data_IF_639931540327
#
_entry.id   IF_639931540327
#
_cell.length_a   1.000
_cell.length_b   1.000
_cell.length_c   1.000
_cell.angle_alpha   90.00
_cell.angle_beta   90.00
_cell.angle_gamma   90.00
#
_symmetry.space_group_name_H-M   'P 1'
#
loop_
_entity.id
_entity.type
_entity.pdbx_description
1 polymer ?
#
# COMPACT_ATOMS: atom_id res chain seq x y z
N UNK A 1 16.14 -6.12 10.09
CA UNK A 1 15.58 -7.14 10.65
C UNK A 1 16.24 -7.95 8.79
N UNK A 2 15.94 -9.22 9.10
CA UNK A 2 15.54 -10.25 7.67
C UNK A 2 14.74 -10.29 7.13
N UNK A 3 14.70 -10.11 6.10
CA UNK A 3 13.29 -10.26 5.25
C UNK A 3 11.99 -11.51 5.43
N UNK A 4 11.09 -11.44 6.00
CA UNK A 4 10.02 -12.89 5.66
C UNK A 4 8.76 -12.89 5.45
N UNK A 5 8.88 -13.33 4.31
CA UNK A 5 7.64 -13.68 3.17
C UNK A 5 6.38 -13.68 4.76
N UNK A 6 6.39 -14.52 6.02
CA UNK A 6 5.62 -15.05 6.77
C UNK A 6 4.77 -13.30 7.03
N UNK A 7 5.45 -12.54 6.87
CA UNK A 7 5.17 -11.27 7.66
C UNK A 7 4.79 -10.21 7.37
N UNK A 8 4.45 -10.34 6.09
CA UNK A 8 3.84 -9.18 4.96
C UNK A 8 2.74 -8.58 5.71
N UNK A 9 2.88 -7.06 5.72
CA UNK A 9 1.70 -6.33 5.70
C UNK A 9 1.42 -5.69 4.61
N UNK A 10 -0.11 -5.45 4.28
CA UNK A 10 -0.53 -4.91 3.05
C UNK A 10 -1.70 -3.65 3.93
N UNK A 11 -0.63 -2.56 3.75
CA UNK A 11 -1.61 -1.24 3.80
C UNK A 11 -2.61 -1.17 2.78
N UNK A 12 -3.77 -0.96 2.98
CA UNK A 12 -5.17 -0.48 2.20
C UNK A 12 -5.37 1.37 2.29
N UNK A 13 -5.36 1.23 0.40
CA UNK A 13 -5.91 2.63 0.47
C UNK A 13 -6.92 2.92 -0.44
N UNK A 14 -7.34 2.06 -1.06
CA UNK A 14 -8.57 2.26 -1.57
C UNK A 14 -9.47 0.62 -1.94
N UNK A 15 -10.27 0.78 -1.09
CA UNK A 15 -11.27 -0.56 -1.09
C UNK A 15 -11.85 -1.08 -2.07
N UNK A 16 -12.14 -2.22 -2.31
CA UNK A 16 -12.95 -3.45 -3.03
C UNK A 16 -14.48 -2.69 -3.54
N UNK A 17 -14.39 -2.05 -4.53
CA UNK A 17 -15.87 -1.19 -4.76
C UNK A 17 -15.64 0.02 -4.71
N UNK A 18 -14.64 0.77 -4.69
CA UNK A 18 -14.74 2.27 -4.97
C UNK A 18 -13.96 2.66 -6.15
N UNK A 19 -14.37 4.14 -6.43
CA UNK A 19 -14.33 4.50 -7.55
C UNK A 19 -13.74 6.16 -6.94
N UNK A 20 -12.76 6.33 -5.51
CA UNK A 20 -11.96 7.24 -5.25
C UNK A 20 -10.69 6.21 -5.09
N UNK A 21 -9.76 7.05 -6.34
CA UNK A 21 -8.77 6.96 -5.83
C UNK A 21 -7.69 7.17 -4.59
N UNK A 22 -7.82 7.10 -3.26
CA UNK A 22 -7.10 7.38 -2.52
C UNK A 22 -5.30 7.19 -2.26
N UNK A 23 -4.67 8.02 -1.33
CA UNK A 23 -3.15 7.60 -1.54
C UNK A 23 -2.45 8.21 -0.23
N UNK A 24 -1.58 7.61 0.38
CA UNK A 24 -0.89 8.28 1.51
C UNK A 24 -0.04 9.43 0.66
N UNK A 25 0.07 11.01 1.44
CA UNK A 25 1.05 11.82 1.35
C UNK A 25 1.94 11.61 1.88
N UNK A 26 3.18 11.83 1.14
CA UNK A 26 4.49 11.14 1.76
C UNK A 26 4.88 12.49 2.73
N UNK A 27 4.49 14.03 2.78
CA UNK A 27 5.22 14.35 3.58
C UNK A 27 4.41 14.02 5.03
N UNK A 28 3.06 14.16 4.68
CA UNK A 28 1.95 14.41 6.01
C UNK A 28 1.84 12.95 6.66
N UNK A 29 2.21 11.67 5.78
CA UNK A 29 1.28 10.69 6.21
C UNK A 29 -0.50 10.40 5.84
N UNK A 30 -0.72 11.65 5.24
CA UNK A 30 -2.41 11.36 5.65
C UNK A 30 -2.69 10.59 4.42
N UNK A 31 -3.56 9.83 4.68
CA UNK A 31 -4.90 9.40 3.88
C UNK A 31 -5.59 10.64 2.71
N UNK A 32 -4.74 10.62 1.28
CA UNK A 32 -5.90 11.74 0.49
C UNK A 32 -6.40 11.71 0.12
N UNK A 33 -8.14 12.16 -0.75
CA UNK A 33 -8.12 11.52 -1.90
C UNK A 33 -7.05 12.05 -3.22
N UNK A 34 -7.13 11.54 -4.05
CA UNK A 34 -5.86 11.72 -5.14
C UNK A 34 -6.52 12.19 -6.51
N UNK A 35 -8.11 11.07 -6.73
CA UNK A 35 -8.90 11.54 -7.93
C UNK A 35 -10.39 10.96 -7.33
N UNK A 36 -11.24 11.07 -8.45
CA UNK A 36 -12.25 10.26 -8.58
C UNK A 36 -11.99 9.77 -10.20
N UNK A 37 -12.19 8.28 -10.10
CA UNK A 37 -12.32 7.96 -11.22
C UNK A 37 -12.92 8.24 -12.43
N UNK A 38 -12.33 8.96 -13.75
CA UNK A 38 -13.43 9.34 -14.43
C UNK A 38 -14.13 8.58 -15.29
N UNK A 39 -13.53 7.36 -15.05
CA UNK A 39 -14.76 5.72 -16.05
C UNK A 39 -16.03 5.50 -15.07
N UNK A 40 -16.81 5.10 -15.14
CA UNK A 40 -17.38 4.94 -14.53
C UNK A 40 -17.56 3.16 -14.51
N UNK A 41 -16.49 2.88 -13.42
CA UNK A 41 -15.58 1.83 -12.82
C UNK A 41 -15.23 2.01 -11.49
N UNK A 42 -15.22 0.56 -10.77
CA UNK A 42 -14.68 0.48 -9.12
C UNK A 42 -13.68 -0.63 -9.22
N UNK A 43 -12.47 -0.12 -8.36
CA UNK A 43 -11.43 -1.00 -8.48
C UNK A 43 -11.84 -2.69 -8.17
N UNK A 44 -11.82 -3.57 -8.47
CA UNK A 44 -12.08 -4.93 -8.54
C UNK A 44 -11.82 -5.47 -7.23
N UNK A 45 -10.42 -5.19 -6.69
CA UNK A 45 -9.88 -5.67 -5.61
C UNK A 45 -9.33 -4.67 -4.23
N UNK A 46 -9.40 -5.01 -3.14
CA UNK A 46 -8.73 -3.94 -2.41
C UNK A 46 -7.26 -3.52 -3.21
N UNK A 47 -6.75 -1.99 -2.68
CA UNK A 47 -5.68 -1.79 -3.36
C UNK A 47 -4.87 -1.16 -1.89
N UNK A 48 -3.56 -1.42 -2.33
CA UNK A 48 -2.35 -0.76 -1.71
C UNK A 48 -1.24 -0.74 -1.74
N UNK A 49 -0.37 -0.63 -0.71
CA UNK A 49 1.19 -1.36 -0.78
C UNK A 49 1.68 -2.15 0.01
N UNK A 50 2.93 -2.71 -0.14
CA UNK A 50 3.09 -3.54 0.93
C UNK A 50 4.45 -2.78 1.73
N UNK A 51 3.87 -2.58 2.87
CA UNK A 51 5.06 -2.16 4.21
C UNK A 51 6.45 -2.93 3.81
N UNK A 52 7.25 -1.67 4.47
CA UNK A 52 8.80 -2.14 4.14
C UNK A 52 9.20 -2.36 2.60
N UNK A 53 8.80 -1.68 1.76
CA UNK A 53 9.33 -2.12 0.07
C UNK A 53 9.90 -0.72 -0.36
N UNK A 54 10.34 -0.54 -1.28
CA UNK A 54 10.48 0.52 -1.97
C UNK A 54 10.90 -0.05 -3.57
N UNK A 55 10.35 0.29 -4.24
CA UNK A 55 10.21 -0.30 -5.94
C UNK A 55 11.73 0.55 -6.52
N UNK A 56 11.64 0.19 -7.83
CA UNK A 56 12.80 1.39 -8.72
C UNK A 56 12.41 2.56 -9.08
N UNK A 57 11.25 2.91 -8.80
CA UNK A 57 10.52 4.43 -9.52
C UNK A 57 10.42 5.04 -7.97
N UNK A 58 10.63 4.72 -6.84
CA UNK A 58 11.21 5.06 -5.77
C UNK A 58 9.82 4.51 -4.42
N UNK A 59 8.55 4.16 -5.16
CA UNK A 59 7.32 4.03 -4.76
C UNK A 59 7.36 2.79 -4.06
N UNK A 60 6.34 2.08 -2.51
CA UNK A 60 6.51 1.12 -2.18
C UNK A 60 5.57 0.08 -3.35
N UNK A 61 6.13 -1.00 -2.93
CA UNK A 61 5.46 -2.08 -4.20
C UNK A 61 3.79 -2.08 -3.71
N UNK A 62 3.08 -1.70 -5.22
CA UNK A 62 1.65 -1.89 -5.15
C UNK A 62 1.29 -3.37 -5.21
N UNK A 63 0.26 -3.65 -4.19
CA UNK A 63 -0.66 -4.60 -4.25
C UNK A 63 -1.80 -4.51 -4.62
N UNK A 64 -2.53 -5.75 -4.77
CA UNK A 64 -3.98 -5.92 -4.92
C UNK A 64 -4.59 -7.22 -4.33
N UNK A 65 -5.24 -6.88 -2.75
CA UNK A 65 -5.56 -8.06 -2.10
C UNK A 65 -7.29 -8.31 -2.22
N UNK A 66 -7.21 -9.41 -2.66
CA UNK A 66 -8.33 -10.13 -2.76
C UNK A 66 -8.94 -10.93 -1.88
N UNK A 67 -10.28 -9.85 -1.69
CA UNK A 67 -10.82 -10.43 0.34
C UNK A 67 -12.31 -10.47 -0.46
N UNK A 68 -13.17 -11.70 0.36
CA UNK A 68 -14.34 -11.21 0.46
C UNK A 68 -15.38 -10.05 0.68
N UNK A 69 -14.49 -8.88 1.02
CA UNK A 69 -15.39 -7.77 1.22
C UNK A 69 -13.98 -6.52 1.15
N UNK A 70 -14.72 -5.40 0.78
CA UNK A 70 -13.75 -4.30 0.49
C UNK A 70 -13.41 -3.90 1.87
N UNK A 71 -12.30 -3.30 2.42
CA UNK A 71 -11.57 -3.42 3.58
C UNK A 71 -11.35 -1.50 3.83
N UNK A 72 -11.82 -0.90 4.80
CA UNK A 72 -11.98 0.31 5.14
C UNK A 72 -10.38 1.07 4.74
N UNK A 73 -10.21 2.09 4.06
CA UNK A 73 -8.98 2.76 3.93
C UNK A 73 -8.34 3.15 4.76
N UNK A 74 -6.79 3.00 5.22
CA UNK A 74 -5.62 3.64 5.70
C UNK A 74 -5.37 2.11 7.25
N UNK A 75 -6.07 1.07 6.55
CA UNK A 75 -5.88 -0.23 7.50
C UNK A 75 -5.07 -1.23 7.17
N UNK A 76 -3.78 -1.97 8.03
CA UNK A 76 -3.11 -2.83 7.25
C UNK A 76 -3.40 -4.47 7.83
N UNK A 77 -3.58 -5.15 6.62
CA UNK A 77 -4.01 -6.43 6.75
C UNK A 77 -2.68 -7.61 6.60
N UNK A 78 -2.60 -8.51 7.22
CA UNK A 78 -1.94 -9.56 7.10
C UNK A 78 -1.87 -10.55 6.06
N UNK A 79 -1.29 -11.57 4.90
CA UNK A 79 -1.64 -12.52 4.13
C UNK A 79 0.15 -12.72 3.92
N UNK A 80 -0.57 -13.17 2.47
CA UNK A 80 0.87 -13.99 1.87
C UNK A 80 -0.03 -13.32 0.05
N UNK A 81 1.41 -13.60 -0.56
CA UNK A 81 1.42 -13.07 -2.09
C UNK A 81 1.23 -14.85 -2.98
N UNK A 82 0.34 -14.60 -3.73
CA UNK A 82 -0.44 -15.50 -4.58
C UNK A 82 0.45 -15.42 -6.07
N UNK A 83 0.60 -14.13 -6.70
CA UNK A 83 1.29 -14.32 -8.04
C UNK A 83 1.20 -12.64 -7.89
N UNK A 84 1.71 -12.00 -9.46
CA UNK A 84 1.49 -10.57 -9.63
C UNK A 84 0.99 -10.33 -11.50
N UNK A 85 0.95 -9.20 -11.26
CA UNK A 85 0.29 -8.19 -12.65
C UNK A 85 1.12 -7.76 -13.71
N UNK A 86 1.73 -8.22 -14.46
CA UNK A 86 3.01 -7.38 -15.60
C UNK A 86 1.77 -6.84 -16.21
N UNK A 87 2.21 -5.18 -16.54
CA UNK A 87 1.47 -4.06 -17.16
C UNK A 87 2.53 -2.71 -17.96
N UNK A 88 2.49 -2.53 -18.42
CA UNK A 88 2.89 -0.99 -18.95
C UNK A 88 2.11 -0.11 -18.78
N UNK A 89 2.45 1.42 -18.59
CA UNK A 89 1.88 2.48 -18.73
C UNK A 89 2.76 3.64 -18.90
N UNK A 90 2.12 5.18 -18.81
CA UNK A 90 3.10 6.16 -19.70
C UNK A 90 4.62 5.77 -18.64
N UNK A 91 4.22 5.65 -17.55
CA UNK A 91 5.98 5.33 -17.21
C UNK A 91 6.99 4.01 -17.40
N UNK A 92 6.39 3.37 -18.00
CA UNK A 92 6.99 2.02 -18.63
C UNK A 92 6.44 1.11 -17.93
N UNK A 93 6.80 0.02 -17.78
CA UNK A 93 6.75 -1.26 -17.04
C UNK A 93 6.73 -1.02 -15.68
N UNK A 94 5.03 -1.60 -15.33
CA UNK A 94 4.64 -1.20 -13.97
C UNK A 94 4.03 -3.23 -13.70
N UNK A 95 4.29 -3.36 -12.56
CA UNK A 95 4.08 -5.03 -11.57
C UNK A 95 2.75 -4.49 -10.20
N UNK A 96 1.88 -5.13 -10.41
CA UNK A 96 1.20 -5.44 -9.15
C UNK A 96 0.87 -6.43 -8.70
N UNK A 97 1.54 -6.46 -7.62
CA UNK A 97 1.46 -7.98 -6.89
C UNK A 97 0.25 -8.28 -6.02
N UNK A 98 0.02 -9.64 -6.63
CA UNK A 98 -1.59 -10.07 -5.91
C UNK A 98 -1.16 -11.18 -4.77
N UNK A 99 -2.17 -10.27 -4.00
CA UNK A 99 -2.37 -11.00 -2.34
C UNK A 99 -3.86 -11.63 -2.02
N UNK A 100 -3.76 -12.26 -0.94
CA UNK A 100 -4.97 -12.78 -0.40
C UNK A 100 -4.62 -12.60 1.51
N UNK A 101 -5.61 -12.41 1.80
CA UNK A 101 -5.42 -12.31 3.67
C UNK A 101 -5.24 -13.69 4.12
N UNK A 102 -4.37 -13.38 5.22
CA UNK A 102 -4.30 -14.51 6.16
C UNK A 102 -5.47 -15.61 6.59
N UNK A 103 -5.61 -16.96 6.26
CA UNK A 103 -6.56 -17.29 6.24
C UNK A 103 -7.99 -17.59 7.31
N UNK A 104 -6.85 -17.15 8.66
CA UNK A 104 -7.70 -16.54 10.20
C UNK A 104 -8.75 -15.49 9.55
N UNK A 105 -7.86 -14.72 8.83
CA UNK A 105 -8.51 -13.26 8.66
C UNK A 105 -9.99 -13.44 7.58
N UNK A 106 -9.47 -13.89 6.44
CA UNK A 106 -10.09 -14.36 5.28
C UNK A 106 -10.30 -15.75 5.07
N UNK A 107 -11.66 -16.98 5.99
CA UNK A 107 -11.09 -18.15 5.28
C UNK A 107 -11.60 -18.54 3.72
N UNK A 108 -12.08 -17.69 3.09
CA UNK A 108 -12.42 -17.86 1.72
C UNK A 108 -11.57 -17.53 0.84
N UNK A 109 -11.08 -16.58 0.51
CA UNK A 109 -9.83 -16.13 -0.16
C UNK A 109 -8.27 -16.69 0.13
N UNK A 110 -7.95 -16.95 1.90
CA UNK A 110 -6.68 -17.07 2.22
C UNK A 110 -6.96 -18.40 2.31
N UNK A 111 -7.06 -19.22 1.48
CA UNK A 111 -7.24 -20.88 0.89
C UNK A 111 -6.14 -20.79 -0.60
N UNK A 112 -6.10 -19.58 -0.98
CA UNK A 112 -5.60 -19.79 -2.33
C UNK A 112 -4.17 -19.61 -2.24
N UNK A 113 -3.35 -20.38 -2.94
CA UNK A 113 -1.94 -19.98 -2.42
C UNK A 113 -0.86 -20.16 -3.91
N UNK A 114 -1.74 -19.75 -4.88
CA UNK A 114 -1.17 -19.19 -6.11
C UNK A 114 -2.27 -18.78 -7.15
N UNK A 115 -1.66 -18.18 -8.31
CA UNK A 115 -2.58 -17.23 -9.02
C UNK A 115 -3.52 -18.27 -9.75
N UNK A 116 -3.06 -19.66 -10.16
CA UNK A 116 -4.16 -20.53 -10.89
C UNK A 116 -5.48 -20.97 -10.03
N UNK A 117 -5.02 -20.63 -8.28
CA UNK A 117 -6.52 -20.65 -7.64
C UNK A 117 -7.31 -19.59 -7.99
N UNK A 118 -6.41 -18.48 -8.28
CA UNK A 118 -7.53 -17.61 -8.91
C UNK A 118 -8.69 -17.64 -9.99
N UNK A 119 -9.83 -17.64 -9.83
CA UNK A 119 -10.99 -18.27 -11.17
C UNK A 119 -11.05 -17.30 -12.16
N UNK A 120 -10.15 -17.86 -13.54
CA UNK A 120 -10.20 -17.19 -15.28
C UNK A 120 -11.21 -15.65 -14.69
N UNK A 121 -12.46 -15.96 -14.77
CA UNK A 121 -12.98 -14.57 -14.73
C UNK A 121 -13.04 -13.37 -13.49
N UNK A 122 -12.38 -13.36 -12.88
CA UNK A 122 -11.95 -12.76 -11.88
C UNK A 122 -10.32 -12.09 -11.94
N UNK A 123 -9.51 -12.79 -12.79
CA UNK A 123 -8.26 -12.40 -13.46
C UNK A 123 -8.61 -11.52 -14.87
N UNK A 124 -9.97 -11.75 -15.62
CA UNK A 124 -10.07 -11.09 -16.38
C UNK A 124 -10.70 -9.50 -16.31
N UNK A 125 -12.02 -9.86 -15.15
CA UNK A 125 -11.75 -8.36 -14.43
C UNK A 125 -10.86 -7.76 -14.43
N UNK A 126 -9.76 -8.54 -13.62
CA UNK A 126 -8.73 -7.56 -13.08
C UNK A 126 -8.29 -6.56 -14.49
N UNK A 127 -7.94 -7.21 -15.08
CA UNK A 127 -7.32 -7.09 -16.61
C UNK A 127 -7.99 -6.01 -17.23
N UNK A 128 -9.43 -6.18 -17.45
CA UNK A 128 -10.24 -4.96 -17.85
C UNK A 128 -10.03 -3.95 -17.40
N UNK A 129 -10.29 -3.94 -15.56
CA UNK A 129 -10.02 -2.78 -14.89
C UNK A 129 -8.85 -1.72 -15.58
N UNK A 130 -7.55 -2.20 -15.23
CA UNK A 130 -6.90 -2.02 -15.71
C UNK A 130 -6.33 -1.40 -16.44
N UNK A 131 -6.83 -1.88 -17.94
CA UNK A 131 -6.79 -1.39 -19.21
C UNK A 131 -7.61 -0.19 -19.84
N UNK A 132 -8.46 -0.09 -18.89
CA UNK A 132 -9.74 0.74 -19.61
C UNK A 132 -10.18 1.79 -17.95
N UNK A 133 -9.83 1.83 -16.64
CA UNK A 133 -9.94 2.71 -15.71
C UNK A 133 -9.17 4.56 -16.00
N UNK A 134 -8.11 4.54 -16.70
CA UNK A 134 -7.72 5.49 -17.17
C UNK A 134 -8.12 6.19 -18.58
N UNK A 135 -9.01 5.51 -19.14
CA UNK A 135 -9.36 5.90 -20.86
C UNK A 135 -9.55 7.71 -20.72
N UNK A 136 -10.85 7.95 -19.64
CA UNK A 136 -10.78 9.32 -19.38
C UNK A 136 -9.73 10.19 -19.10
N UNK A 137 -8.56 9.58 -18.71
CA UNK A 137 -7.76 11.06 -18.33
C UNK A 137 -6.86 10.78 -19.43
N UNK A 138 -6.60 11.90 -19.90
CA UNK A 138 -6.34 13.02 -20.94
C UNK A 138 -4.27 12.45 -20.85
N UNK A 139 -4.07 11.41 -21.73
CA UNK A 139 -2.61 11.58 -22.06
C UNK A 139 -2.19 9.93 -21.30
N UNK A 140 -2.94 9.33 -20.70
CA UNK A 140 -3.05 8.27 -19.69
C UNK A 140 -3.39 7.09 -21.03
N UNK A 141 -2.54 5.90 -20.63
CA UNK A 141 -2.93 4.52 -21.12
C UNK A 141 -2.41 3.66 -20.47
N UNK A 142 -2.68 2.40 -20.04
CA UNK A 142 -2.76 0.83 -19.85
C UNK A 142 -2.45 -0.13 -20.55
N UNK A 143 -1.43 -1.29 -20.41
CA UNK A 143 -1.64 -2.42 -21.18
C UNK A 143 -1.80 -3.46 -20.26
N UNK A 144 -2.37 -4.30 -20.11
CA UNK A 144 -1.88 -5.66 -18.87
C UNK A 144 -1.52 -6.54 -20.01
N UNK A 145 -0.53 -6.96 -19.08
CA UNK A 145 0.57 -8.46 -19.68
C UNK A 145 -0.25 -9.80 -19.01
N UNK A 146 0.80 -10.73 -18.90
CA UNK A 146 0.39 -12.02 -18.41
C UNK A 146 0.64 -11.84 -17.12
N UNK A 147 -0.57 -12.77 -16.15
CA UNK A 147 -0.25 -12.95 -14.65
C UNK A 147 1.40 -13.86 -14.21
N UNK A 148 1.71 -13.67 -13.45
CA UNK A 148 3.09 -14.36 -13.15
C UNK A 148 2.51 -15.33 -11.97
N UNK A 149 3.60 -16.32 -11.46
CA UNK A 149 3.21 -16.98 -10.93
C UNK A 149 3.73 -16.41 -9.24
N UNK A 150 3.79 -16.75 -7.91
CA UNK A 150 4.16 -16.45 -6.99
C UNK A 150 5.36 -16.03 -6.86
N UNK A 151 6.36 -17.21 -7.17
CA UNK A 151 7.94 -16.94 -6.81
C UNK A 151 8.76 -16.08 -7.62
N UNK A 152 7.75 -15.52 -8.60
CA UNK A 152 8.17 -14.26 -9.02
C UNK A 152 8.10 -13.01 -8.51
N UNK A 153 6.75 -13.33 -8.26
CA UNK A 153 6.36 -12.04 -7.45
C UNK A 153 6.83 -11.75 -5.69
N UNK A 154 7.03 -12.61 -5.36
CA UNK A 154 8.08 -13.21 -3.80
C UNK A 154 9.45 -12.52 -4.35
N UNK A 155 10.22 -12.80 -4.88
CA UNK A 155 11.56 -11.91 -5.69
C UNK A 155 11.37 -10.43 -5.75
N UNK A 156 10.71 -10.14 -6.56
CA UNK A 156 10.40 -8.55 -6.69
C UNK A 156 10.09 -7.60 -5.64
N UNK A 157 9.14 -8.84 -4.36
CA UNK A 157 8.88 -8.18 -3.33
C UNK A 157 10.43 -8.33 -2.35
N UNK A 158 11.05 -9.04 -2.45
CA UNK A 158 12.54 -9.69 -1.72
C UNK A 158 13.61 -8.43 -2.15
N UNK A 159 13.45 -8.15 -3.60
CA UNK A 159 14.50 -7.10 -4.06
C UNK A 159 14.24 -5.88 -3.80
N UNK A 160 12.99 -5.72 -3.48
CA UNK A 160 12.31 -4.38 -3.21
C UNK A 160 11.95 -4.15 -1.39
N UNK A 161 12.46 -5.32 -0.46
CA UNK A 161 12.42 -4.89 0.62
C UNK A 161 13.49 -4.08 1.30
N UNK A 162 13.73 -2.90 2.25
CA UNK A 162 14.18 -2.04 2.95
C UNK A 162 13.92 -2.21 4.47
N UNK A 163 12.97 -2.67 4.82
CA UNK A 163 12.57 -3.11 6.19
C UNK A 163 11.78 -1.94 6.54
N UNK A 164 11.39 -1.93 7.56
CA UNK A 164 10.50 -0.91 8.19
C UNK A 164 11.60 0.20 8.53
N UNK A 165 11.02 1.46 8.67
CA UNK A 165 11.75 2.72 9.82
C UNK A 165 11.83 2.48 10.91
N UNK A 166 12.76 1.62 11.50
CA UNK A 166 13.10 1.51 12.81
C UNK A 166 13.53 3.12 12.88
N UNK A 167 12.60 3.82 13.66
CA UNK A 167 12.91 5.08 14.64
C UNK A 167 14.20 4.54 15.10
N UNK A 168 15.37 5.06 14.59
CA UNK A 168 16.72 4.63 15.92
C UNK A 168 16.44 6.04 16.93
N UNK A 169 15.63 5.44 17.77
CA UNK A 169 15.66 6.36 19.10
C UNK A 169 17.04 6.15 19.37
N UNK A 170 17.49 7.74 19.84
CA UNK A 170 18.86 8.07 20.32
C UNK A 170 19.66 6.94 21.41
N UNK A 171 18.60 6.29 22.05
CA UNK A 171 18.86 5.91 23.24
C UNK A 171 19.28 4.44 22.87
N UNK A 172 19.05 3.96 21.48
CA UNK A 172 20.06 2.67 21.67
C UNK A 172 18.77 1.28 21.68
N UNK A 173 17.52 1.26 22.27
CA UNK A 173 16.73 0.75 22.33
C UNK A 173 15.35 0.57 21.25
N UNK A 174 15.00 -0.49 20.91
CA UNK A 174 13.55 -0.51 20.06
C UNK A 174 12.43 -0.68 20.65
N UNK A 175 11.41 -0.52 20.62
CA UNK A 175 10.07 -0.71 20.77
C UNK A 175 9.22 0.04 21.45
N UNK A 176 7.86 -0.09 21.57
CA UNK A 176 6.43 0.99 21.98
C UNK A 176 6.87 1.02 23.54
N UNK A 177 7.40 0.24 24.22
CA UNK A 177 7.90 1.01 25.60
C UNK A 177 8.48 2.19 25.71
N UNK A 178 9.41 3.02 24.60
CA UNK A 178 10.24 3.72 24.76
C UNK A 178 9.75 5.01 25.29
N UNK A 179 8.59 5.67 24.69
CA UNK A 179 8.06 6.69 25.11
C UNK A 179 7.76 7.77 26.30
N UNK A 180 8.53 6.52 27.37
CA UNK A 180 7.98 7.33 28.97
C UNK A 180 9.44 7.50 29.45
N UNK A 181 10.60 7.64 28.60
CA UNK A 181 11.67 7.58 29.56
C UNK A 181 12.74 8.39 28.96
N UNK A 182 12.25 9.13 27.89
CA UNK A 182 13.03 10.17 26.81
C UNK A 182 12.24 11.07 27.17
N UNK A 183 11.86 12.16 28.21
CA UNK A 183 11.55 13.58 28.03
C UNK A 183 12.26 14.51 26.97
N UNK A 184 11.59 15.67 26.98
CA UNK A 184 12.02 16.74 26.51
C UNK A 184 13.37 17.04 25.78
N UNK A 185 13.99 16.37 25.42
CA UNK A 185 15.27 16.05 25.19
C UNK A 185 15.73 15.70 23.34
N UNK A 186 14.97 14.68 23.18
CA UNK A 186 14.98 14.55 21.75
C UNK A 186 14.38 14.96 20.64
N UNK A 187 15.14 15.58 20.08
CA UNK A 187 14.62 16.35 18.46
C UNK A 187 13.11 15.42 18.05
N UNK A 188 13.58 14.23 17.42
CA UNK A 188 12.87 13.68 16.85
C UNK A 188 11.67 13.26 17.77
N UNK A 189 11.11 13.17 19.19
CA UNK A 189 10.62 12.60 19.59
C UNK A 189 9.66 13.91 19.92
N UNK A 190 9.93 15.22 19.40
CA UNK A 190 8.64 15.97 19.65
C UNK A 190 8.03 16.50 18.37
N UNK A 191 8.47 16.07 17.40
CA UNK A 191 7.68 16.05 16.58
C UNK A 191 7.02 14.60 16.24
N UNK A 192 6.61 13.94 17.05
CA UNK A 192 5.94 13.01 17.12
C UNK A 192 5.05 13.16 18.38
N UNK A 193 5.41 13.83 19.59
CA UNK A 193 4.27 14.21 20.48
C UNK A 193 3.30 15.35 20.05
N UNK A 194 3.90 16.18 18.88
CA UNK A 194 2.62 17.23 18.55
C UNK A 194 1.73 16.84 17.62
N UNK A 195 2.07 15.36 17.05
CA UNK A 195 0.72 14.52 16.47
C UNK A 195 0.53 13.85 17.62
N UNK A 196 0.49 13.45 18.55
CA UNK A 196 -0.51 12.75 19.34
C UNK A 196 -1.41 13.92 20.61
N UNK A 197 -1.34 15.05 20.45
CA UNK A 197 -2.49 15.96 20.98
C UNK A 197 -2.48 17.12 19.73
N UNK A 198 -3.72 17.18 19.43
CA UNK A 198 -4.20 17.59 18.37
C UNK A 198 -4.26 19.19 19.12
N UNK A 199 -2.91 19.76 18.90
CA UNK A 199 -2.47 21.15 19.11
C UNK A 199 -2.17 21.75 17.51
N UNK A 200 -2.55 22.21 16.71
CA UNK A 200 -2.55 23.21 15.83
C UNK A 200 -1.83 24.34 16.13
N UNK A 201 -0.66 24.43 16.07
CA UNK A 201 0.14 25.38 15.96
C UNK A 201 -0.71 26.45 15.48
N UNK A 202 -1.22 27.42 15.87
CA UNK A 202 -1.65 28.89 15.24
C UNK A 202 -0.52 29.56 15.36
N UNK A 203 -0.39 29.89 13.85
CA UNK A 203 0.40 30.86 12.96
C UNK A 203 0.45 32.44 13.78
N UNK A 204 1.11 32.74 14.90
CA UNK A 204 1.62 34.11 15.16
C UNK A 204 2.12 34.83 13.69
N UNK A 205 0.89 35.69 12.58
CA UNK A 205 1.55 36.61 11.90
C UNK A 205 1.97 37.83 12.88
N UNK A 206 3.38 38.00 12.52
CA UNK A 206 3.79 39.11 13.27
C UNK A 206 3.39 40.36 12.59
N UNK A 207 2.58 41.38 14.10
CA UNK A 207 2.14 43.01 13.89
C UNK A 207 3.96 43.76 13.45
N UNK A 208 3.80 43.64 12.16
CA UNK A 208 4.84 44.75 12.25
C UNK A 208 3.85 46.26 11.60
N UNK A 209 3.84 47.11 12.64
CA UNK A 209 3.48 48.90 12.78
C UNK A 209 3.07 49.19 11.69
#
# INVERSE_FOLDING_TARGET
MSFDLKKLVFYIEIPAGSSVKYEVDEETGILMADRFLHTQMTYPTNYGYIMGTKGKDGDPVDVLVLSSQGIVPGVGIKGHIIGMLEMEDEGGIDTKVLAVPDKKVDPLYGTWESIDDVPQHIKDLIKHFFDHYKELEPGKFVKTHDFKGRAAAEKEVEESYVGEEECECCCGGGGDECCGECGDECEECKDHADHKSGEVKKEKKGKKK
#
